data_IF_538617697018
#
_entry.id   IF_538617697018
#
_cell.length_a   1.000
_cell.length_b   1.000
_cell.length_c   1.000
_cell.angle_alpha   90.00
_cell.angle_beta   90.00
_cell.angle_gamma   90.00
#
_symmetry.space_group_name_H-M   'P 1'
#
loop_
_entity.id
_entity.type
_entity.pdbx_description
1 polymer ?
#
# COMPACT_ATOMS: atom_id res chain seq x y z
N UNK A 1 41.04 -54.83 36.74
CA UNK A 1 40.60 -55.15 37.62
C UNK A 1 39.37 -53.94 37.60
N UNK A 2 38.08 -54.17 37.63
CA UNK A 2 36.90 -54.03 37.38
C UNK A 2 36.04 -53.73 37.06
N UNK A 3 35.36 -53.67 35.37
CA UNK A 3 34.19 -54.15 35.62
C UNK A 3 32.63 -53.57 36.38
N UNK A 4 31.86 -53.04 36.08
CA UNK A 4 30.47 -53.27 35.17
C UNK A 4 29.70 -53.51 36.23
N UNK A 5 28.98 -52.82 36.84
CA UNK A 5 27.52 -53.34 37.42
C UNK A 5 26.12 -52.71 36.53
N UNK A 6 25.75 -53.52 35.61
CA UNK A 6 24.43 -53.45 35.11
C UNK A 6 23.66 -54.55 35.77
N UNK A 7 22.56 -53.83 36.83
CA UNK A 7 21.17 -54.81 37.31
C UNK A 7 20.14 -55.00 35.79
N UNK A 8 19.90 -56.18 35.51
CA UNK A 8 18.54 -56.68 34.63
C UNK A 8 17.50 -56.33 35.31
N UNK A 9 16.28 -56.38 34.70
CA UNK A 9 15.35 -57.56 34.13
C UNK A 9 14.00 -57.04 35.82
N UNK A 10 12.76 -57.65 35.46
CA UNK A 10 12.05 -58.10 34.39
C UNK A 10 10.40 -58.08 34.63
N UNK A 11 9.68 -58.01 33.78
CA UNK A 11 8.47 -57.60 33.52
C UNK A 11 7.61 -58.31 34.14
N UNK A 12 6.29 -57.72 33.55
CA UNK A 12 5.07 -58.84 33.46
C UNK A 12 3.77 -57.65 33.16
N UNK A 13 3.19 -57.57 31.53
CA UNK A 13 2.31 -57.82 30.79
C UNK A 13 0.97 -58.14 31.42
N UNK A 14 0.16 -57.46 30.41
CA UNK A 14 -1.66 -57.16 30.80
C UNK A 14 -1.69 -56.95 28.90
N UNK A 15 -2.14 -58.00 28.47
CA UNK A 15 -2.85 -58.22 27.31
C UNK A 15 -4.13 -58.12 27.19
N UNK A 16 -4.97 -56.95 26.70
CA UNK A 16 -6.45 -57.92 25.61
C UNK A 16 -6.22 -56.66 24.22
N UNK A 17 -6.40 -56.95 23.50
CA UNK A 17 -7.21 -57.23 22.00
C UNK A 17 -7.49 -55.84 21.01
N UNK A 18 -7.56 -55.37 20.05
CA UNK A 18 -7.74 -54.49 19.66
C UNK A 18 -8.72 -53.81 18.83
N UNK A 19 -9.16 -52.51 18.41
CA UNK A 19 -9.86 -51.97 17.85
C UNK A 19 -9.73 -51.31 16.66
N UNK A 20 -9.96 -52.30 15.35
CA UNK A 20 -10.33 -51.90 13.58
C UNK A 20 -10.81 -50.63 13.49
N UNK A 21 -10.54 -50.01 12.33
CA UNK A 21 -10.97 -49.00 11.63
C UNK A 21 -12.56 -48.46 11.56
N UNK A 22 -13.25 -47.63 11.79
CA UNK A 22 -14.40 -47.01 11.39
C UNK A 22 -14.32 -46.44 9.92
N UNK A 23 -15.34 -46.58 9.27
CA UNK A 23 -15.77 -46.50 8.05
C UNK A 23 -16.78 -45.09 7.67
N UNK A 24 -16.71 -44.33 6.96
CA UNK A 24 -17.81 -43.33 6.62
C UNK A 24 -19.31 -44.24 6.63
N UNK A 25 -20.05 -42.84 6.85
CA UNK A 25 -21.44 -43.23 6.09
C UNK A 25 -21.46 -41.57 4.91
N UNK A 26 -22.05 -42.05 3.91
CA UNK A 26 -22.84 -41.19 2.85
C UNK A 26 -24.08 -40.38 3.30
N UNK A 27 -24.03 -39.30 3.01
CA UNK A 27 -25.56 -38.58 2.58
C UNK A 27 -25.46 -37.67 1.49
N UNK A 28 -25.70 -37.91 0.75
CA UNK A 28 -26.27 -37.33 -0.54
C UNK A 28 -27.63 -36.55 -0.48
N UNK A 29 -27.71 -35.44 -0.77
CA UNK A 29 -29.18 -34.48 -1.22
C UNK A 29 -28.38 -33.65 -2.06
N UNK A 30 -28.63 -33.49 -3.45
CA UNK A 30 -29.02 -32.78 -4.89
C UNK A 30 -29.01 -31.16 -4.77
N UNK A 31 -28.02 -31.10 -5.64
CA UNK A 31 -28.27 -30.15 -7.05
C UNK A 31 -29.46 -28.79 -7.42
N UNK A 32 -28.57 -28.09 -7.80
CA UNK A 32 -28.97 -27.20 -8.67
C UNK A 32 -28.12 -25.77 -9.59
N UNK A 33 -27.37 -26.29 -10.66
CA UNK A 33 -27.94 -26.21 -11.41
C UNK A 33 -27.95 -24.99 -12.16
N UNK A 34 -26.68 -24.30 -12.73
CA UNK A 34 -27.27 -22.82 -13.79
C UNK A 34 -25.93 -22.99 -14.09
N UNK A 35 -25.93 -23.05 -15.97
CA UNK A 35 -24.92 -23.32 -16.97
C UNK A 35 -25.25 -22.01 -17.88
N UNK A 36 -24.62 -21.10 -17.59
CA UNK A 36 -24.38 -20.14 -18.49
C UNK A 36 -23.11 -19.92 -19.73
N UNK A 37 -23.30 -20.51 -21.25
CA UNK A 37 -22.76 -21.15 -21.99
C UNK A 37 -21.24 -20.30 -22.21
N UNK A 38 -20.09 -21.03 -22.53
CA UNK A 38 -19.46 -20.31 -23.66
C UNK A 38 -19.42 -20.50 -24.98
N UNK A 39 -19.61 -19.37 -26.09
CA UNK A 39 -19.74 -19.44 -27.36
C UNK A 39 -18.52 -19.37 -27.64
N UNK A 40 -18.05 -20.15 -28.79
CA UNK A 40 -16.36 -20.36 -29.59
C UNK A 40 -17.27 -19.40 -30.86
N UNK A 41 -16.08 -18.50 -30.92
CA UNK A 41 -16.49 -18.28 -32.52
C UNK A 41 -14.96 -18.23 -33.46
N UNK A 42 -15.23 -19.09 -34.28
CA UNK A 42 -14.06 -19.41 -35.13
C UNK A 42 -13.12 -19.08 -35.35
N UNK A 43 -11.76 -19.53 -35.30
CA UNK A 43 -10.63 -18.73 -36.64
C UNK A 43 -11.22 -18.77 -38.21
N UNK A 44 -11.08 -17.71 -39.03
CA UNK A 44 -10.56 -17.66 -40.16
C UNK A 44 -9.79 -16.80 -40.50
N UNK A 45 -8.72 -17.23 -41.31
CA UNK A 45 -7.28 -16.40 -42.19
C UNK A 45 -8.30 -15.65 -43.59
N UNK A 46 -8.18 -14.86 -43.95
CA UNK A 46 -7.45 -14.56 -45.30
C UNK A 46 -6.80 -13.03 -45.22
N UNK A 47 -5.56 -12.83 -45.86
CA UNK A 47 -5.03 -11.52 -46.35
C UNK A 47 -5.39 -11.45 -47.54
N UNK A 48 -5.64 -9.86 -47.47
CA UNK A 48 -5.56 -9.28 -48.71
C UNK A 48 -4.59 -7.68 -48.77
N UNK A 49 -4.05 -7.05 -49.69
CA UNK A 49 -3.17 -6.19 -49.62
C UNK A 49 -3.88 -4.44 -49.77
N UNK A 50 -3.08 -3.68 -50.48
CA UNK A 50 -3.35 -2.31 -50.79
C UNK A 50 -4.28 -1.24 -50.24
N UNK A 51 -3.18 -0.11 -49.76
CA UNK A 51 -3.20 1.05 -50.42
C UNK A 51 -3.90 2.42 -50.16
N UNK A 52 -3.21 3.25 -49.52
CA UNK A 52 -3.68 4.27 -49.70
C UNK A 52 -4.67 5.52 -48.92
N UNK A 53 -4.66 5.97 -48.61
CA UNK A 53 -4.72 8.22 -48.34
C UNK A 53 -5.55 8.48 -47.20
N UNK A 54 -4.33 9.59 -46.77
CA UNK A 54 -4.61 10.61 -46.24
C UNK A 54 -5.11 12.18 -46.72
N UNK A 55 -6.11 12.57 -46.33
CA UNK A 55 -4.90 13.77 -46.07
C UNK A 55 -6.48 14.48 -44.96
N UNK A 56 -5.62 15.81 -44.24
CA UNK A 56 -5.62 16.77 -43.36
C UNK A 56 -6.96 17.52 -43.67
N UNK A 57 -7.68 18.30 -42.24
CA UNK A 57 -7.57 19.53 -42.08
C UNK A 57 -8.25 19.99 -40.58
N UNK A 58 -7.38 21.12 -40.19
CA UNK A 58 -7.83 22.33 -39.28
C UNK A 58 -8.92 22.77 -39.17
N UNK A 59 -9.61 22.90 -38.26
CA UNK A 59 -8.94 24.58 -37.78
C UNK A 59 -10.50 25.29 -37.92
N UNK A 60 -10.78 25.83 -36.42
CA UNK A 60 -11.66 26.75 -36.44
C UNK A 60 -12.34 27.29 -35.17
N UNK A 61 -12.06 28.66 -34.77
CA UNK A 61 -12.56 28.80 -33.66
C UNK A 61 -13.47 29.63 -33.71
N UNK A 62 -14.03 30.39 -33.03
CA UNK A 62 -15.51 31.66 -32.99
C UNK A 62 -17.04 31.02 -32.28
N UNK A 63 -17.38 31.81 -31.53
CA UNK A 63 -17.38 33.03 -30.90
C UNK A 63 -19.19 32.94 -30.28
N UNK A 64 -19.51 33.46 -29.25
CA UNK A 64 -20.67 34.25 -28.18
C UNK A 64 -21.85 33.66 -28.85
N UNK A 65 -22.90 33.77 -27.98
CA UNK A 65 -24.30 34.14 -28.04
C UNK A 65 -25.14 33.90 -26.44
N UNK A 66 -24.88 35.01 -26.29
CA UNK A 66 -26.56 35.40 -24.86
C UNK A 66 -27.29 35.21 -25.23
N UNK A 67 -28.44 34.89 -24.75
CA UNK A 67 -29.81 34.98 -24.83
C UNK A 67 -30.74 34.66 -23.44
N UNK A 68 -31.28 35.81 -22.64
CA UNK A 68 -31.79 36.11 -22.06
C UNK A 68 -33.47 35.53 -21.86
N UNK A 69 -34.42 35.14 -20.83
CA UNK A 69 -35.12 35.47 -20.71
C UNK A 69 -36.63 34.01 -20.54
N UNK A 70 -37.57 34.32 -19.71
CA UNK A 70 -38.06 35.31 -18.73
C UNK A 70 -38.92 34.42 -17.76
N UNK A 71 -39.32 35.32 -16.75
CA UNK A 71 -39.72 35.64 -15.44
C UNK A 71 -41.99 34.93 -16.21
N UNK A 72 -41.87 34.86 -14.45
CA UNK A 72 -43.45 35.14 -13.67
C UNK A 72 -43.43 35.12 -12.07
N UNK A 73 -43.77 35.69 -10.88
CA UNK A 73 -44.65 36.69 -10.76
C UNK A 73 -45.49 36.29 -9.86
N UNK A 74 -45.63 37.70 -9.05
CA UNK A 74 -46.69 37.71 -7.97
C UNK A 74 -46.26 37.85 -6.80
N UNK A 75 -46.46 38.52 -5.49
CA UNK A 75 -47.05 39.54 -5.23
C UNK A 75 -46.79 39.73 -3.86
N UNK A 76 -46.81 41.58 -3.70
CA UNK A 76 -46.44 42.36 -2.25
C UNK A 76 -47.23 42.59 -1.57
N UNK A 77 -47.26 42.59 -0.03
CA UNK A 77 -46.91 43.75 0.13
C UNK A 77 -47.00 44.15 1.54
N UNK A 78 -46.18 45.12 2.22
CA UNK A 78 -45.30 45.46 3.44
C UNK A 78 -46.17 45.76 4.49
N UNK A 79 -45.70 45.83 5.76
CA UNK A 79 -46.55 46.87 7.11
C UNK A 79 -45.67 46.19 8.16
N UNK A 80 -44.86 46.61 9.21
CA UNK A 80 -44.77 48.07 9.88
C UNK A 80 -43.92 48.04 11.21
N UNK A 81 -42.68 48.72 11.39
CA UNK A 81 -42.64 48.77 12.96
C UNK A 81 -43.16 49.26 13.77
N UNK A 82 -43.16 49.05 15.36
CA UNK A 82 -42.59 49.88 15.93
C UNK A 82 -41.62 49.32 16.97
N UNK A 83 -40.58 50.00 17.71
CA UNK A 83 -39.56 50.42 18.37
C UNK A 83 -40.04 50.10 20.15
N UNK A 84 -39.31 49.81 21.12
CA UNK A 84 -39.43 50.15 22.13
C UNK A 84 -38.70 48.79 22.67
N UNK A 85 -37.81 48.77 23.54
CA UNK A 85 -37.57 50.01 25.10
C UNK A 85 -35.82 49.07 25.40
N UNK A 86 -35.36 50.15 26.40
CA UNK A 86 -33.84 49.60 27.18
C UNK A 86 -34.32 49.45 28.56
N UNK A 87 -33.41 48.77 28.91
CA UNK A 87 -32.53 49.30 30.07
C UNK A 87 -31.81 48.05 30.99
N UNK A 88 -30.71 48.70 31.46
CA UNK A 88 -29.65 47.70 32.96
C UNK A 88 -29.84 46.08 32.79
N UNK A 89 -28.07 46.25 33.15
CA UNK A 89 -27.46 46.72 34.24
C UNK A 89 -26.85 46.11 35.12
N UNK A 90 -25.89 45.20 35.33
CA UNK A 90 -25.45 44.42 36.75
C UNK A 90 -23.89 43.67 35.97
N UNK A 91 -22.68 44.63 36.73
CA UNK A 91 -22.22 44.04 37.29
C UNK A 91 -22.11 42.87 38.63
N UNK A 92 -21.18 42.21 38.40
CA UNK A 92 -20.15 42.24 39.94
C UNK A 92 -18.93 41.12 39.67
N UNK A 93 -17.96 42.22 40.31
CA UNK A 93 -16.72 41.09 40.84
C UNK A 93 -16.12 40.50 40.29
N UNK A 94 -14.82 41.21 39.98
CA UNK A 94 -13.09 40.44 39.91
C UNK A 94 -13.03 40.28 41.11
N UNK A 95 -13.14 38.35 41.10
CA UNK A 95 -12.23 37.63 41.87
C UNK A 95 -11.11 36.66 41.19
N UNK A 96 -10.18 37.16 41.26
CA UNK A 96 -9.06 36.37 40.90
C UNK A 96 -8.97 35.23 41.81
N UNK A 97 -8.52 34.10 40.79
CA UNK A 97 -7.74 33.00 41.01
C UNK A 97 -8.86 31.71 40.01
N UNK A 98 -8.30 31.68 38.66
CA UNK A 98 -8.45 30.28 38.37
C UNK A 98 -7.42 30.14 37.51
N UNK A 99 -5.97 29.71 37.09
CA UNK A 99 -5.63 29.22 36.08
C UNK A 99 -6.57 27.85 35.74
N UNK A 100 -7.43 28.43 34.87
CA UNK A 100 -7.93 27.30 34.32
C UNK A 100 -7.39 27.58 32.97
N UNK A 101 -6.80 27.21 32.16
CA UNK A 101 -5.75 26.94 31.00
C UNK A 101 -6.93 26.79 29.95
N UNK A 102 -7.55 27.59 29.63
CA UNK A 102 -8.78 27.86 28.91
C UNK A 102 -8.38 26.90 27.00
N UNK A 103 -8.27 26.25 26.78
CA UNK A 103 -7.62 24.97 25.69
C UNK A 103 -8.76 26.01 24.63
N UNK A 104 -8.02 27.13 24.20
CA UNK A 104 -9.01 27.81 22.73
C UNK A 104 -9.71 26.84 21.99
N UNK A 105 -10.73 26.18 21.92
CA UNK A 105 -10.92 25.11 20.83
C UNK A 105 -10.75 25.87 19.29
N UNK A 106 -10.09 25.28 18.90
CA UNK A 106 -9.31 25.72 17.66
C UNK A 106 -10.19 24.61 16.85
N UNK A 107 -11.01 25.33 15.52
CA UNK A 107 -11.27 24.23 14.41
C UNK A 107 -10.36 23.41 13.96
N UNK A 108 -10.66 22.52 13.43
CA UNK A 108 -9.99 21.31 13.01
C UNK A 108 -8.95 22.08 11.30
N UNK A 109 -10.67 22.45 10.79
CA UNK A 109 -9.81 23.29 9.54
C UNK A 109 -8.84 24.35 10.00
N UNK A 110 -9.06 25.09 11.24
CA UNK A 110 -8.00 26.25 11.02
C UNK A 110 -6.41 26.05 11.10
N UNK A 111 -6.39 24.55 12.39
CA UNK A 111 -5.66 24.13 12.58
C UNK A 111 -4.81 23.23 11.60
N UNK A 112 -5.48 22.53 10.90
CA UNK A 112 -5.29 22.25 9.34
C UNK A 112 -4.57 23.12 8.46
N UNK A 113 -5.25 24.18 7.89
CA UNK A 113 -4.72 24.72 7.32
C UNK A 113 -3.57 26.06 7.53
N UNK A 114 -3.52 25.77 9.01
CA UNK A 114 -1.65 26.25 9.70
C UNK A 114 -0.88 25.80 9.27
N UNK A 115 -0.94 24.31 9.66
CA UNK A 115 0.03 23.50 9.77
C UNK A 115 0.39 23.41 8.07
N UNK A 116 -0.85 22.81 6.79
CA UNK A 116 -0.37 23.00 5.91
C UNK A 116 0.31 24.47 4.91
N UNK A 117 0.53 25.29 5.60
CA UNK A 117 0.94 26.56 5.29
C UNK A 117 2.36 27.28 6.15
N UNK A 118 2.24 26.97 7.31
CA UNK A 118 3.15 27.54 8.02
C UNK A 118 4.93 27.49 7.45
N UNK A 119 5.14 27.99 7.83
CA UNK A 119 7.15 28.24 7.33
C UNK A 119 7.70 27.66 8.48
N UNK A 120 7.20 27.65 9.44
CA UNK A 120 7.56 27.34 11.00
C UNK A 120 8.05 26.10 10.90
N UNK A 121 9.17 25.38 10.69
CA UNK A 121 9.71 24.36 10.76
C UNK A 121 9.97 23.56 11.81
N UNK A 122 9.95 24.50 12.85
CA UNK A 122 10.39 23.41 14.14
C UNK A 122 8.96 23.49 14.79
N UNK A 123 7.69 24.18 14.55
CA UNK A 123 6.15 23.76 15.21
C UNK A 123 5.97 22.61 14.16
N UNK A 124 6.40 22.35 13.15
CA UNK A 124 6.01 20.82 12.40
C UNK A 124 6.98 19.91 12.80
N UNK A 125 7.79 19.68 12.95
CA UNK A 125 8.89 18.69 13.34
C UNK A 125 8.32 18.41 14.99
N UNK A 126 8.27 19.74 15.86
CA UNK A 126 7.42 19.07 17.31
C UNK A 126 5.83 18.86 16.88
N UNK A 127 5.03 18.74 15.74
CA UNK A 127 3.57 18.16 15.57
C UNK A 127 4.14 16.47 15.38
N UNK A 128 5.01 16.34 14.12
CA UNK A 128 6.04 15.01 13.33
C UNK A 128 5.90 14.08 14.40
N UNK A 129 6.75 14.88 16.05
CA UNK A 129 7.18 13.95 16.81
C UNK A 129 6.18 13.53 17.67
N UNK A 130 5.06 14.12 17.43
CA UNK A 130 4.38 13.96 18.82
C UNK A 130 3.56 12.58 18.79
N UNK A 131 3.11 12.27 20.18
CA UNK A 131 3.20 10.58 20.40
C UNK A 131 1.41 10.93 19.55
N UNK A 132 1.46 9.77 19.40
CA UNK A 132 -0.24 9.11 18.44
C UNK A 132 -1.08 9.40 19.92
N UNK A 133 -2.28 9.91 19.83
CA UNK A 133 -3.62 9.49 21.44
C UNK A 133 -3.69 8.38 21.17
N UNK A 134 -4.08 7.64 22.29
CA UNK A 134 -5.34 6.16 22.72
C UNK A 134 -6.19 6.19 21.52
N UNK A 135 -6.27 5.50 20.96
CA UNK A 135 -7.03 4.80 19.79
C UNK A 135 -8.38 4.51 20.37
N UNK A 136 -8.86 4.86 22.62
CA UNK A 136 -9.84 4.26 22.63
C UNK A 136 -10.30 5.91 22.20
N UNK A 137 -9.75 6.95 22.39
CA UNK A 137 -10.22 8.20 22.07
C UNK A 137 -10.27 8.42 20.31
N UNK A 138 -11.48 8.05 19.87
CA UNK A 138 -11.72 8.42 18.35
C UNK A 138 -11.44 9.74 17.60
N UNK A 139 -11.92 10.68 18.86
CA UNK A 139 -12.20 12.25 18.45
C UNK A 139 -10.56 12.86 18.12
N UNK A 140 -9.93 12.48 19.57
CA UNK A 140 -8.56 13.17 19.38
C UNK A 140 -7.43 12.01 18.21
N UNK A 141 -7.85 11.01 17.77
CA UNK A 141 -7.33 10.32 17.27
C UNK A 141 -7.65 10.33 15.68
N UNK A 142 -8.60 10.89 15.61
CA UNK A 142 -9.04 11.05 14.01
C UNK A 142 -8.71 12.75 13.62
N UNK A 143 -8.35 13.67 14.71
CA UNK A 143 -7.55 14.94 14.71
C UNK A 143 -6.39 14.82 14.36
N UNK A 144 -5.80 14.40 15.08
CA UNK A 144 -4.24 13.98 14.92
C UNK A 144 -3.65 13.78 13.28
N UNK A 145 -4.70 12.22 13.24
CA UNK A 145 -3.90 11.99 12.09
C UNK A 145 -4.13 13.06 10.47
N UNK A 146 -5.54 13.79 10.89
CA UNK A 146 -5.61 14.75 9.72
C UNK A 146 -4.64 15.63 9.96
N UNK A 147 -4.50 16.06 11.08
CA UNK A 147 -3.18 17.06 11.17
C UNK A 147 -1.84 16.80 10.61
N UNK A 148 -1.54 15.48 11.04
CA UNK A 148 -0.64 15.02 10.53
C UNK A 148 -0.04 14.13 8.66
N UNK A 149 -1.33 14.59 8.13
CA UNK A 149 -1.50 14.65 6.93
C UNK A 149 -1.13 15.53 6.34
N UNK A 150 -1.25 17.20 7.07
CA UNK A 150 -1.15 18.42 6.83
C UNK A 150 0.32 18.64 6.48
N UNK A 151 0.82 17.84 8.43
CA UNK A 151 2.70 18.20 8.35
C UNK A 151 3.56 17.40 7.37
N UNK A 152 2.81 15.82 7.02
CA UNK A 152 3.45 15.09 5.98
C UNK A 152 3.66 15.71 4.51
N UNK A 153 2.29 16.67 4.19
CA UNK A 153 1.99 17.43 2.84
C UNK A 153 2.83 18.68 2.81
N UNK A 154 3.78 18.88 3.64
CA UNK A 154 4.58 20.39 3.81
C UNK A 154 5.82 20.14 3.56
N UNK A 155 6.61 20.40 2.72
CA UNK A 155 7.69 20.99 2.00
C UNK A 155 8.44 21.55 3.07
N UNK A 156 7.95 22.51 3.80
CA UNK A 156 8.70 22.81 5.41
C UNK A 156 9.00 22.16 6.32
N UNK A 157 8.24 20.70 6.37
CA UNK A 157 8.60 20.06 7.26
C UNK A 157 10.11 19.15 6.71
N UNK A 158 10.21 18.97 8.36
CA UNK A 158 12.48 19.01 7.72
C UNK A 158 12.27 17.23 7.22
N UNK A 159 13.15 17.14 6.35
CA UNK A 159 13.08 15.81 5.64
C UNK A 159 13.95 14.59 7.06
N UNK A 160 14.17 14.34 7.67
CA UNK A 160 13.99 13.32 8.80
C UNK A 160 12.81 13.86 9.34
N UNK A 161 11.81 14.37 9.36
CA UNK A 161 10.64 13.99 10.47
C UNK A 161 9.68 13.57 9.14
N UNK A 162 9.67 13.86 7.98
CA UNK A 162 9.07 12.91 6.60
C UNK A 162 9.69 11.50 6.81
N UNK A 163 10.78 11.63 6.92
CA UNK A 163 11.23 10.35 6.86
C UNK A 163 10.33 8.81 8.19
N UNK A 164 10.73 9.88 8.69
CA UNK A 164 10.10 9.55 10.82
C UNK A 164 8.84 9.26 10.00
N UNK A 165 7.76 9.94 9.75
CA UNK A 165 6.44 9.89 9.82
C UNK A 165 6.06 8.81 8.51
N UNK A 166 6.81 8.79 7.36
CA UNK A 166 7.14 7.69 6.30
C UNK A 166 7.12 6.28 7.18
N UNK A 167 8.06 5.96 7.84
CA UNK A 167 8.48 4.69 8.58
C UNK A 167 7.52 4.41 9.81
N UNK A 168 7.07 5.23 10.45
CA UNK A 168 6.12 5.01 11.44
C UNK A 168 4.84 4.97 11.82
N UNK A 169 4.23 5.58 10.89
CA UNK A 169 2.68 6.20 10.56
C UNK A 169 2.39 4.99 10.09
N UNK A 170 0.89 4.43 10.43
CA UNK A 170 0.14 3.28 9.84
C UNK A 170 -0.99 3.41 8.97
N UNK A 171 -0.76 5.18 8.74
CA UNK A 171 -2.09 5.51 7.95
C UNK A 171 -1.92 6.18 6.27
N UNK A 172 -2.99 5.24 5.75
CA UNK A 172 -2.75 5.55 4.62
C UNK A 172 -2.83 6.88 3.81
N UNK A 173 -3.44 7.63 4.10
CA UNK A 173 -3.71 8.68 3.77
C UNK A 173 -2.46 9.54 4.03
N UNK A 174 -1.72 9.02 5.59
CA UNK A 174 -0.31 10.43 5.15
C UNK A 174 0.99 9.27 4.29
N UNK A 175 1.25 8.28 4.20
CA UNK A 175 2.00 7.42 3.28
C UNK A 175 1.68 7.42 2.09
N UNK A 176 0.37 8.00 1.71
CA UNK A 176 0.08 8.77 -0.26
C UNK A 176 1.04 9.47 -0.34
N UNK A 177 1.08 10.35 0.53
CA UNK A 177 1.61 12.11 0.19
C UNK A 177 2.80 11.57 0.38
N UNK A 178 3.43 11.34 1.26
CA UNK A 178 4.90 10.61 1.44
C UNK A 178 5.11 9.80 0.43
N UNK A 179 4.62 8.84 -0.17
CA UNK A 179 4.90 8.96 -1.62
C UNK A 179 5.21 9.29 -2.76
N UNK A 180 4.71 10.38 -3.24
CA UNK A 180 5.23 11.24 -3.97
C UNK A 180 5.98 12.28 -3.65
N UNK A 181 7.01 12.37 -2.46
CA UNK A 181 8.50 12.98 -1.84
C UNK A 181 9.24 13.42 -2.61
N UNK A 182 9.18 14.93 -3.27
CA UNK A 182 10.62 14.88 -3.92
C UNK A 182 11.61 13.85 -3.44
N UNK A 183 11.92 13.58 -2.37
CA UNK A 183 13.01 13.24 -1.79
C UNK A 183 12.98 11.57 -1.77
N UNK A 184 14.01 11.02 -2.50
CA UNK A 184 13.87 9.48 -2.47
C UNK A 184 13.97 9.03 -0.97
N UNK A 185 14.56 9.04 -0.19
CA UNK A 185 15.01 8.84 0.67
C UNK A 185 13.65 8.70 1.67
N UNK A 186 12.57 9.75 1.49
CA UNK A 186 11.70 9.84 2.10
C UNK A 186 10.90 8.44 1.23
N UNK A 187 10.26 8.54 -0.22
CA UNK A 187 10.02 7.26 -0.92
C UNK A 187 10.35 6.16 -0.49
N UNK A 188 11.23 6.12 0.13
CA UNK A 188 12.54 4.53 -0.02
C UNK A 188 11.98 4.22 1.62
N UNK A 189 11.64 5.22 2.39
CA UNK A 189 11.00 4.54 4.17
C UNK A 189 9.46 4.80 3.78
N UNK A 190 8.76 4.82 2.98
CA UNK A 190 7.26 4.49 2.46
C UNK A 190 7.44 3.10 2.37
N UNK A 191 7.78 2.89 1.25
CA UNK A 191 8.53 1.58 0.99
C UNK A 191 8.67 0.59 1.31
N UNK A 192 9.59 0.92 2.77
CA UNK A 192 9.92 0.19 3.45
C UNK A 192 9.05 -0.27 5.04
N UNK A 193 7.81 0.26 4.97
CA UNK A 193 6.68 0.53 5.73
C UNK A 193 5.84 -0.88 6.04
N UNK A 194 5.84 -1.58 6.49
CA UNK A 194 5.26 -2.68 6.64
C UNK A 194 3.44 -2.41 6.81
N UNK A 195 3.67 -1.15 7.52
CA UNK A 195 1.80 -0.66 7.37
C UNK A 195 1.43 -0.43 6.02
N UNK A 196 2.29 -0.32 5.04
CA UNK A 196 1.81 0.15 3.58
C UNK A 196 0.78 -0.86 3.14
N UNK A 197 -0.37 -0.32 2.51
CA UNK A 197 -1.16 -1.24 1.66
C UNK A 197 -0.47 -1.88 0.02
N UNK A 198 -1.15 -3.43 -0.64
CA UNK A 198 -0.50 -3.50 -1.65
C UNK A 198 -0.21 -3.11 -2.64
N UNK A 199 -1.30 -1.82 -2.84
CA UNK A 199 -1.61 -1.44 -4.08
C UNK A 199 -0.41 0.33 -4.30
N UNK A 200 -0.07 0.78 -2.47
CA UNK A 200 0.96 1.52 -2.69
C UNK A 200 2.21 1.14 -2.82
N UNK A 201 2.61 0.45 -2.61
CA UNK A 201 3.75 -0.45 -2.39
C UNK A 201 3.98 -1.30 -4.32
N UNK A 202 2.77 -1.22 -4.48
CA UNK A 202 3.14 -1.39 -6.08
C UNK A 202 3.22 -0.35 -7.01
N UNK A 203 2.87 0.69 -6.61
CA UNK A 203 3.02 2.12 -7.19
C UNK A 203 4.65 2.12 -7.24
N UNK A 204 4.47 2.07 -5.76
CA UNK A 204 6.51 2.06 -5.64
C UNK A 204 7.39 1.23 -6.15
N UNK A 205 7.28 0.34 -6.73
CA UNK A 205 8.20 -0.72 -7.55
C UNK A 205 8.16 -0.29 -8.69
N UNK A 206 7.96 0.80 -9.36
CA UNK A 206 7.51 1.82 -10.61
C UNK A 206 8.27 2.76 -10.52
N UNK A 207 8.76 2.95 -8.96
CA UNK A 207 9.64 4.22 -8.49
C UNK A 207 10.80 4.66 -9.59
N UNK A 208 11.00 5.43 -9.77
CA UNK A 208 12.19 6.49 -10.66
C UNK A 208 13.56 5.86 -10.04
N UNK A 209 13.69 6.04 -8.56
CA UNK A 209 14.88 5.78 -7.97
C UNK A 209 14.97 4.32 -7.10
N UNK A 210 16.07 4.00 -7.88
CA UNK A 210 16.54 2.39 -7.76
C UNK A 210 16.01 1.89 -6.37
N UNK A 211 16.79 2.80 -4.94
CA UNK A 211 16.86 2.61 -4.03
C UNK A 211 15.49 1.97 -3.72
N UNK A 212 14.36 2.78 -4.03
CA UNK A 212 13.05 2.89 -3.58
C UNK A 212 12.21 1.89 -4.41
N UNK A 213 12.31 1.49 -5.24
CA UNK A 213 11.95 0.45 -6.41
C UNK A 213 12.54 -1.07 -5.69
N UNK A 214 13.86 -1.13 -5.25
CA UNK A 214 14.44 -2.17 -4.22
C UNK A 214 13.91 -2.51 -3.17
N UNK A 215 13.13 -1.27 -1.98
CA UNK A 215 12.57 -1.03 -0.68
C UNK A 215 11.64 -2.15 -0.84
N UNK A 216 10.43 -1.14 -2.15
CA UNK A 216 9.12 -1.60 -2.52
C UNK A 216 9.19 -3.44 -2.91
N UNK A 217 10.01 -4.14 -3.43
CA UNK A 217 9.84 -5.25 -4.27
C UNK A 217 10.46 -6.46 -2.83
N UNK A 218 11.24 -5.77 -1.89
CA UNK A 218 11.33 -6.44 -0.56
C UNK A 218 10.49 -6.35 0.53
N UNK A 219 8.95 -5.35 0.60
CA UNK A 219 8.37 -5.29 1.25
C UNK A 219 7.57 -6.35 1.48
N UNK A 220 7.13 -6.84 2.74
CA UNK A 220 5.60 -7.77 2.77
C UNK A 220 4.96 -7.45 1.98
N UNK A 221 4.43 -6.95 1.70
CA UNK A 221 3.20 -6.66 1.15
C UNK A 221 2.57 -6.53 -0.54
N UNK A 222 4.57 -6.63 -0.99
CA UNK A 222 4.24 -6.90 -2.24
C UNK A 222 3.91 -8.52 -2.89
N UNK A 223 2.79 -8.41 -3.83
CA UNK A 223 2.42 -9.72 -4.30
C UNK A 223 3.05 -10.29 -5.21
N UNK A 224 3.16 -11.70 -5.18
CA UNK A 224 4.02 -12.29 -6.71
C UNK A 224 4.13 -11.72 -8.02
N UNK A 225 2.50 -11.05 -8.26
CA UNK A 225 2.55 -10.31 -9.35
C UNK A 225 3.15 -9.70 -9.84
N UNK A 226 3.54 -8.27 -8.75
CA UNK A 226 4.84 -7.11 -8.39
C UNK A 226 6.26 -7.66 -8.58
N UNK A 227 6.35 -8.60 -8.00
CA UNK A 227 7.92 -9.50 -8.14
C UNK A 227 7.98 -10.03 -9.20
N UNK A 228 7.58 -10.74 -9.96
CA UNK A 228 7.53 -11.03 -11.09
C UNK A 228 7.28 -9.98 -12.29
N UNK A 229 6.63 -8.60 -12.16
CA UNK A 229 6.80 -7.33 -13.13
C UNK A 229 8.18 -6.67 -12.54
N UNK A 230 8.55 -7.03 -11.64
CA UNK A 230 10.45 -6.37 -11.13
C UNK A 230 11.08 -7.17 -11.64
N UNK A 231 11.02 -8.71 -11.52
CA UNK A 231 12.04 -9.94 -11.98
C UNK A 231 12.11 -9.23 -13.75
N UNK A 232 11.47 -8.93 -14.37
CA UNK A 232 11.17 -8.61 -15.47
C UNK A 232 12.05 -7.22 -16.27
N UNK A 233 11.95 -6.32 -15.01
CA UNK A 233 12.37 -5.31 -15.49
C UNK A 233 13.82 -4.75 -15.20
N UNK A 234 14.34 -4.45 -16.37
CA UNK A 234 15.75 -4.24 -16.87
C UNK A 234 16.65 -3.09 -16.29
N UNK A 235 15.45 -2.33 -15.15
CA UNK A 235 16.32 -1.66 -14.59
C UNK A 235 16.39 -1.83 -12.93
N UNK A 236 15.98 -2.98 -12.66
CA UNK A 236 16.54 -3.22 -11.05
C UNK A 236 17.41 -3.79 -11.31
N UNK A 237 18.45 -3.34 -9.91
CA UNK A 237 19.52 -3.92 -9.81
C UNK A 237 20.17 -5.64 -9.51
N UNK A 238 21.34 -5.60 -9.52
CA UNK A 238 21.61 -7.23 -9.07
C UNK A 238 21.45 -7.60 -7.71
N UNK A 239 21.64 -6.78 -6.84
CA UNK A 239 21.08 -7.26 -5.19
C UNK A 239 19.72 -7.06 -5.54
N UNK A 240 18.83 -6.39 -5.53
CA UNK A 240 17.28 -6.89 -5.55
C UNK A 240 16.93 -8.50 -6.03
N UNK A 241 17.84 -8.35 -8.07
CA UNK A 241 16.90 -9.80 -8.06
C UNK A 241 18.04 -10.43 -7.49
N UNK A 242 18.85 -10.43 -6.81
CA UNK A 242 19.75 -11.81 -5.83
C UNK A 242 18.37 -11.91 -4.90
N UNK A 243 17.74 -11.28 -4.23
CA UNK A 243 17.25 -11.59 -3.29
C UNK A 243 15.74 -12.09 -3.91
N UNK A 244 15.01 -11.34 -4.65
CA UNK A 244 14.28 -12.24 -5.45
C UNK A 244 14.24 -13.34 -6.20
N UNK A 245 15.48 -14.31 -6.83
CA UNK A 245 16.15 -15.09 -7.09
C UNK A 245 15.98 -16.23 -5.89
N UNK A 246 15.92 -15.90 -4.54
CA UNK A 246 16.19 -16.32 -3.53
C UNK A 246 14.96 -17.23 -2.92
N UNK A 247 13.49 -16.37 -3.59
CA UNK A 247 12.19 -16.69 -3.02
C UNK A 247 11.59 -17.82 -3.35
N UNK A 248 10.97 -19.02 -2.27
CA UNK A 248 10.46 -20.31 -2.38
C UNK A 248 11.47 -20.81 -2.37
N UNK A 249 12.52 -20.67 -1.68
CA UNK A 249 13.56 -21.75 -1.89
C UNK A 249 14.85 -21.39 -0.21
N UNK A 250 14.94 -20.64 -0.55
CA UNK A 250 16.20 -19.70 0.50
C UNK A 250 15.18 -18.49 1.52
N UNK A 251 14.51 -17.82 1.36
CA UNK A 251 13.42 -17.12 1.65
C UNK A 251 12.02 -17.41 1.45
N UNK A 252 11.53 -17.50 2.27
CA UNK A 252 9.73 -17.66 2.63
C UNK A 252 9.99 -19.06 1.93
N UNK A 253 10.30 -19.84 2.50
CA UNK A 253 10.10 -21.19 2.28
C UNK A 253 8.48 -21.71 2.36
N UNK A 254 7.48 -21.29 2.87
CA UNK A 254 6.03 -21.90 2.66
C UNK A 254 5.42 -21.18 1.51
N UNK A 255 6.11 -20.07 0.66
CA UNK A 255 5.68 -19.30 -0.81
C UNK A 255 5.45 -20.54 -1.68
N UNK A 256 3.84 -20.15 -2.22
CA UNK A 256 3.47 -21.04 -3.15
C UNK A 256 4.22 -21.20 -4.94
N UNK A 257 4.80 -22.24 -4.91
CA UNK A 257 6.03 -23.36 -5.38
C UNK A 257 6.23 -22.49 -6.83
N UNK A 258 4.62 -22.75 -7.67
CA UNK A 258 4.44 -21.93 -9.02
C UNK A 258 4.96 -20.16 -9.09
N UNK A 259 4.23 -19.21 -8.46
CA UNK A 259 4.27 -18.23 -8.35
C UNK A 259 6.24 -17.95 -7.80
N UNK A 260 6.47 -18.51 -6.98
CA UNK A 260 7.85 -18.26 -6.26
C UNK A 260 9.26 -18.60 -7.84
N UNK A 261 8.75 -19.87 -8.34
CA UNK A 261 9.42 -20.70 -9.47
C UNK A 261 9.36 -18.93 -10.82
N UNK A 262 8.24 -18.54 -11.15
CA UNK A 262 8.14 -18.28 -12.38
C UNK A 262 8.77 -16.75 -12.04
N UNK A 263 8.68 -16.00 -10.50
CA UNK A 263 9.39 -15.00 -10.27
C UNK A 263 11.21 -15.39 -10.44
N UNK A 264 11.74 -16.21 -9.74
CA UNK A 264 13.26 -17.01 -10.21
C UNK A 264 13.37 -16.87 -11.16
N UNK A 265 12.35 -17.40 -12.45
CA UNK A 265 12.71 -17.77 -14.28
C UNK A 265 12.93 -16.23 -14.62
N UNK A 266 11.77 -15.73 -14.09
CA UNK A 266 12.09 -13.78 -14.96
C UNK A 266 13.68 -13.53 -14.55
N UNK A 267 14.03 -13.89 -12.88
CA UNK A 267 15.19 -13.49 -12.42
C UNK A 267 16.32 -13.99 -13.66
N UNK A 268 16.78 -15.30 -14.01
CA UNK A 268 17.17 -15.95 -14.41
C UNK A 268 17.36 -15.09 -15.94
N UNK A 269 16.43 -14.70 -16.65
CA UNK A 269 16.24 -14.30 -18.11
C UNK A 269 16.59 -12.60 -17.77
N UNK A 270 16.77 -12.34 -16.50
CA UNK A 270 17.20 -10.51 -16.62
C UNK A 270 18.57 -10.84 -17.18
N UNK A 271 18.76 -9.75 -17.69
CA UNK A 271 20.44 -9.20 -18.33
C UNK A 271 21.16 -8.69 -16.94
N UNK A 272 20.54 -7.99 -16.03
CA UNK A 272 21.15 -7.37 -14.52
C UNK A 272 21.34 -8.37 -13.86
N UNK A 273 21.24 -9.48 -13.85
CA UNK A 273 21.02 -11.03 -13.06
C UNK A 273 22.49 -11.53 -13.26
N UNK A 274 23.32 -11.08 -11.82
CA UNK A 274 24.89 -11.44 -11.55
C UNK A 274 25.52 -12.47 -11.83
N UNK A 275 26.32 -12.74 -12.20
CA UNK A 275 27.02 -14.65 -12.38
C UNK A 275 26.61 -15.09 -11.17
N UNK A 276 26.83 -15.07 -9.95
CA UNK A 276 27.03 -15.54 -8.67
C UNK A 276 25.54 -15.87 -8.28
N UNK A 277 24.01 -15.20 -8.85
CA UNK A 277 22.97 -15.40 -8.77
C UNK A 277 22.78 -16.49 -10.13
N UNK A 278 23.00 -16.15 -11.12
CA UNK A 278 22.94 -17.30 -12.11
C UNK A 278 23.35 -18.79 -11.91
N UNK A 279 24.61 -18.82 -11.83
CA UNK A 279 25.04 -19.65 -11.04
C UNK A 279 24.79 -20.57 -10.18
N UNK A 280 23.47 -20.04 -8.91
CA UNK A 280 23.17 -20.40 -8.11
C UNK A 280 21.37 -20.72 -8.79
N UNK A 281 21.32 -20.48 -9.49
CA UNK A 281 19.53 -20.33 -10.15
C UNK A 281 19.89 -21.69 -11.70
N UNK A 282 20.96 -21.64 -11.62
CA UNK A 282 21.34 -23.22 -12.06
C UNK A 282 21.12 -24.40 -11.61
N UNK A 283 21.01 -24.65 -10.07
CA UNK A 283 20.89 -25.57 -9.81
C UNK A 283 19.92 -25.43 -9.15
N UNK A 284 18.97 -24.67 -9.26
CA UNK A 284 17.44 -24.35 -8.91
C UNK A 284 16.96 -25.69 -8.86
N UNK A 285 15.81 -26.06 -7.83
CA UNK A 285 14.96 -27.37 -7.97
C UNK A 285 14.29 -27.24 -9.13
N UNK A 286 13.40 -26.24 -9.46
CA UNK A 286 12.61 -26.31 -10.88
C UNK A 286 13.52 -25.91 -12.19
N UNK A 287 13.52 -27.08 -12.65
CA UNK A 287 14.10 -27.31 -14.15
C UNK A 287 13.95 -26.30 -15.34
N UNK A 288 12.96 -25.26 -15.09
CA UNK A 288 12.90 -24.08 -16.19
C UNK A 288 13.59 -23.28 -15.76
N UNK A 289 13.73 -22.84 -14.56
CA UNK A 289 14.63 -21.85 -13.63
C UNK A 289 16.15 -22.59 -13.88
N UNK A 290 16.34 -23.17 -14.03
CA UNK A 290 17.86 -23.91 -14.01
C UNK A 290 18.32 -23.64 -15.34
N UNK A 291 17.42 -24.34 -16.49
CA UNK A 291 17.84 -24.07 -17.64
C UNK A 291 17.57 -22.86 -18.11
N UNK A 292 16.86 -21.69 -17.70
CA UNK A 292 16.99 -20.17 -18.10
C UNK A 292 18.17 -19.81 -17.61
N UNK A 293 18.74 -20.26 -16.88
CA UNK A 293 20.15 -19.64 -15.89
C UNK A 293 21.63 -20.18 -16.52
N UNK A 294 21.39 -22.00 -16.89
CA UNK A 294 22.15 -22.19 -17.53
C UNK A 294 22.60 -21.88 -19.04
N UNK A 295 21.62 -21.35 -19.43
CA UNK A 295 21.39 -20.90 -21.39
C UNK A 295 22.05 -19.25 -21.11
N UNK A 296 21.82 -18.32 -19.84
CA UNK A 296 22.80 -17.26 -19.98
C UNK A 296 23.72 -17.37 -19.33
N UNK A 297 24.60 -18.58 -19.31
CA UNK A 297 25.93 -18.96 -18.53
C UNK A 297 26.61 -19.13 -19.65
N UNK A 298 26.34 -19.80 -20.86
CA UNK A 298 26.83 -20.34 -21.82
C UNK A 298 26.89 -19.55 -22.93
N UNK A 299 26.06 -18.87 -22.91
CA UNK A 299 26.30 -17.02 -23.80
C UNK A 299 26.65 -15.96 -23.43
#
# INVERSE_FOLDING_TARGET
MSQQEQSTQASSEGSIAPAQPETSPENLVEANGDKAPEQGLDQKAAAEDVQSHSPETQGDAESEGEAQSPSTGADKEAQTNPKADANTGSEPNVDEDSESGSSVFQPLTDAYEHLRHTDDSAELSAFARRPLPDRSDQAAYSRVTALLEAVAGNNRTPEEDRVFLAETMPFPNILVKLSADPCAAVREAVAKNEADKNWLVGRLTKDADPAVRSAALRNPQTTWKMRLEGGQNPEVDEQTLDFLGQLGVELESDAPVVLSSMVRRAVALNHNSSRSTLERLAKDPSGEVARAAQSRLAG
#
